data_IF_103870090955
#
_entry.id   IF_103870090955
#
_cell.length_a   1.000
_cell.length_b   1.000
_cell.length_c   1.000
_cell.angle_alpha   90.00
_cell.angle_beta   90.00
_cell.angle_gamma   90.00
#
_symmetry.space_group_name_H-M   'P 1'
#
loop_
_entity.id
_entity.type
_entity.pdbx_description
1 polymer ?
#
# COMPACT_ATOMS: atom_id res chain seq x y z
N UNK A 1 10.69 -1.06 -4.23
CA UNK A 1 11.05 -2.72 -3.81
C UNK A 1 10.47 -3.93 -4.35
N UNK A 2 8.59 -3.36 -4.61
CA UNK A 2 8.57 -4.98 -5.25
C UNK A 2 8.89 -4.98 -6.37
N UNK A 3 8.50 -3.73 -7.70
CA UNK A 3 9.09 -3.23 -8.93
C UNK A 3 10.47 -3.70 -9.03
N UNK A 4 11.49 -3.69 -7.87
CA UNK A 4 12.84 -3.71 -8.33
C UNK A 4 13.14 -5.16 -7.86
N UNK A 5 12.25 -5.72 -7.07
CA UNK A 5 12.23 -7.25 -7.28
C UNK A 5 12.11 -8.33 -8.19
N UNK A 6 10.97 -7.28 -8.45
CA UNK A 6 10.30 -8.20 -10.59
C UNK A 6 11.59 -7.89 -11.20
N UNK A 7 11.65 -6.91 -11.85
CA UNK A 7 13.02 -6.64 -12.50
C UNK A 7 14.38 -7.69 -12.43
N UNK A 8 14.60 -7.90 -11.00
CA UNK A 8 16.22 -8.51 -10.58
C UNK A 8 15.67 -9.85 -10.70
N UNK A 9 15.02 -10.58 -10.23
CA UNK A 9 14.50 -11.87 -9.89
C UNK A 9 13.50 -12.21 -10.43
N UNK A 10 12.53 -12.13 -11.44
CA UNK A 10 11.45 -12.83 -11.88
C UNK A 10 11.98 -12.24 -13.52
N UNK A 11 11.57 -13.23 -14.20
CA UNK A 11 10.82 -12.50 -15.63
C UNK A 11 9.74 -11.50 -15.99
N UNK A 12 8.91 -11.57 -14.63
CA UNK A 12 7.95 -10.44 -14.97
C UNK A 12 8.19 -9.16 -15.81
N UNK A 13 7.60 -8.64 -15.67
CA UNK A 13 7.30 -6.81 -15.96
C UNK A 13 5.66 -6.31 -15.51
N UNK A 14 6.34 -5.23 -14.48
CA UNK A 14 5.20 -4.43 -13.71
C UNK A 14 5.24 -3.15 -14.79
N UNK A 15 3.48 -3.95 -14.88
CA UNK A 15 2.72 -2.79 -15.72
C UNK A 15 1.60 -1.67 -15.37
N UNK A 16 1.31 -2.22 -14.10
CA UNK A 16 0.58 -1.26 -13.32
C UNK A 16 0.59 -1.80 -12.09
N UNK A 17 0.01 -0.88 -11.43
CA UNK A 17 -0.29 -1.08 -9.66
C UNK A 17 -1.74 -0.69 -8.93
N UNK A 18 -2.61 -1.83 -8.56
CA UNK A 18 -3.49 -0.88 -7.62
C UNK A 18 -4.04 -1.09 -6.12
N UNK A 19 -4.23 0.22 -5.67
CA UNK A 19 -4.72 -0.07 -4.14
C UNK A 19 -6.26 -0.52 -4.31
N UNK A 20 -6.64 -1.36 -3.49
CA UNK A 20 -7.63 -1.41 -3.43
C UNK A 20 -8.62 -0.88 -2.15
N UNK A 21 -8.57 -0.29 -1.57
CA UNK A 21 -9.19 -0.06 -0.24
C UNK A 21 -10.88 -0.62 0.44
N UNK A 22 -10.20 -1.87 1.52
CA UNK A 22 -11.78 -2.25 1.71
C UNK A 22 -12.89 -2.01 1.96
N UNK A 23 -13.85 -2.43 1.94
CA UNK A 23 -15.43 -2.18 2.05
C UNK A 23 -15.49 -1.63 3.86
N UNK A 24 -16.47 -0.69 4.02
CA UNK A 24 -16.84 -0.50 5.31
C UNK A 24 -17.53 -1.62 6.01
N UNK A 25 -17.99 -2.36 5.47
CA UNK A 25 -18.60 -3.44 5.78
C UNK A 25 -17.86 -5.08 6.42
N UNK A 26 -16.65 -4.50 6.00
CA UNK A 26 -15.64 -5.32 6.94
C UNK A 26 -15.39 -4.97 8.40
N UNK A 27 -15.98 -4.19 8.86
CA UNK A 27 -16.86 -3.63 10.11
C UNK A 27 -15.22 -3.93 11.17
N UNK A 28 -13.96 -3.62 10.59
CA UNK A 28 -12.72 -3.76 11.56
C UNK A 28 -13.04 -2.55 12.65
N UNK A 29 -13.20 -2.56 13.67
CA UNK A 29 -12.91 -1.59 14.85
C UNK A 29 -11.77 -0.19 14.61
N UNK A 30 -12.33 0.77 14.89
CA UNK A 30 -11.41 1.89 14.43
C UNK A 30 -11.08 2.26 13.33
N UNK A 31 -11.80 1.37 11.70
CA UNK A 31 -11.77 1.50 10.31
C UNK A 31 -12.57 2.68 9.89
N UNK A 32 -11.83 4.15 9.20
CA UNK A 32 -12.78 4.87 9.02
C UNK A 32 -13.61 4.66 7.60
N UNK A 33 -14.80 5.46 7.13
CA UNK A 33 -15.47 5.40 6.45
C UNK A 33 -14.31 5.25 4.86
N UNK A 34 -15.09 4.30 3.99
CA UNK A 34 -14.17 4.36 3.07
C UNK A 34 -14.22 5.19 1.95
N UNK A 35 -14.76 6.19 2.07
CA UNK A 35 -15.05 7.73 1.58
C UNK A 35 -13.57 8.36 1.89
N UNK A 36 -13.38 8.37 3.02
CA UNK A 36 -12.38 8.78 3.61
C UNK A 36 -10.97 8.18 3.01
N UNK A 37 -10.75 6.73 2.75
CA UNK A 37 -9.86 5.69 2.74
C UNK A 37 -9.06 5.99 1.49
N UNK A 38 -10.56 5.90 0.87
CA UNK A 38 -10.18 6.08 -0.76
C UNK A 38 -9.19 7.37 -1.06
N UNK A 39 -10.19 8.76 -0.39
CA UNK A 39 -9.62 9.92 -1.20
C UNK A 39 -8.26 10.18 -0.46
N UNK A 40 -7.62 9.45 0.92
CA UNK A 40 -6.42 9.58 1.46
C UNK A 40 -5.11 8.79 0.08
N UNK A 41 -5.92 7.52 -0.18
CA UNK A 41 -5.33 6.90 -1.03
C UNK A 41 -4.92 7.75 -2.72
N UNK A 42 -6.07 8.35 -2.71
CA UNK A 42 -5.83 8.79 -4.08
C UNK A 42 -4.96 9.96 -4.37
N UNK A 43 -5.00 10.77 -3.29
CA UNK A 43 -4.00 12.01 -2.58
C UNK A 43 -2.58 11.29 -2.28
N UNK A 44 -2.43 10.28 -2.14
CA UNK A 44 -0.58 9.70 -1.67
C UNK A 44 -0.51 9.45 -3.23
N UNK A 45 -1.02 8.84 -4.28
CA UNK A 45 -0.51 8.14 -5.39
C UNK A 45 -0.52 9.37 -6.58
N UNK A 46 -1.24 10.49 -6.50
CA UNK A 46 -1.65 11.44 -7.61
C UNK A 46 -0.01 12.16 -7.99
N UNK A 47 1.09 12.61 -6.77
CA UNK A 47 1.81 13.23 -7.53
C UNK A 47 3.17 12.45 -7.07
N UNK A 48 3.23 11.18 -6.77
CA UNK A 48 4.28 10.38 -6.78
C UNK A 48 4.73 9.66 -7.13
N UNK A 49 4.11 8.75 -8.21
CA UNK A 49 3.62 7.29 -9.10
C UNK A 49 3.59 7.23 -10.25
N UNK A 50 4.08 7.05 -10.87
CA UNK A 50 3.46 6.88 -12.77
C UNK A 50 2.56 5.61 -12.69
N UNK A 51 2.52 4.77 -11.97
CA UNK A 51 2.41 3.39 -12.15
C UNK A 51 1.23 2.69 -11.57
N UNK A 52 0.85 3.48 -10.08
CA UNK A 52 0.34 3.21 -9.23
C UNK A 52 -1.11 3.73 -8.82
N UNK A 53 -1.94 3.52 -8.74
CA UNK A 53 -3.52 4.08 -9.48
C UNK A 53 -4.25 3.22 -7.92
N UNK A 54 -5.40 3.75 -7.88
CA UNK A 54 -6.43 3.58 -6.57
C UNK A 54 -8.00 2.80 -7.41
N UNK A 55 -7.84 1.61 -7.13
CA UNK A 55 -9.69 0.99 -8.04
C UNK A 55 -10.18 0.74 -6.71
N UNK A 56 -11.50 1.65 -6.78
CA UNK A 56 -12.10 2.22 -5.73
C UNK A 56 -13.31 1.04 -5.87
N UNK A 57 -13.45 -0.07 -6.42
CA UNK A 57 -14.56 -1.20 -6.57
C UNK A 57 -14.74 -1.94 -5.27
N UNK A 58 -14.14 -2.35 -4.30
CA UNK A 58 -14.11 -3.04 -3.35
C UNK A 58 -14.69 -2.41 -2.56
N UNK A 59 -14.41 -0.91 -2.29
CA UNK A 59 -14.67 0.07 -1.26
C UNK A 59 -16.01 0.60 -1.69
N UNK A 60 -16.44 0.38 -2.59
CA UNK A 60 -17.60 0.95 -2.83
C UNK A 60 -19.05 -0.44 -3.08
N UNK A 61 -18.47 -1.81 -2.88
CA UNK A 61 -19.46 -3.19 -2.58
C UNK A 61 -20.00 -2.63 -1.21
N UNK A 62 -21.79 -2.92 -1.46
CA UNK A 62 -22.39 -3.23 -0.01
C UNK A 62 -22.16 -3.99 0.99
N UNK A 63 -21.61 -5.13 0.54
CA UNK A 63 -20.72 -6.36 1.46
C UNK A 63 -19.75 -6.69 1.55
N UNK A 64 -18.77 -6.77 2.42
CA UNK A 64 -18.02 -7.47 2.33
C UNK A 64 -17.31 -8.57 1.10
N UNK A 65 -16.35 -7.89 0.90
CA UNK A 65 -15.82 -8.83 -0.18
C UNK A 65 -14.28 -9.60 0.46
N UNK A 66 -14.26 -11.39 -0.42
CA UNK A 66 -13.03 -12.43 0.21
C UNK A 66 -12.24 -11.45 -1.05
N UNK A 67 -11.24 -11.17 -0.99
CA UNK A 67 -9.91 -10.99 -1.51
C UNK A 67 -9.82 -12.15 -2.86
N UNK A 68 -10.25 -13.16 -2.70
CA UNK A 68 -10.43 -13.88 -3.66
C UNK A 68 -11.62 -13.69 -5.11
N UNK A 69 -12.24 -12.80 -4.76
CA UNK A 69 -13.46 -12.16 -5.54
C UNK A 69 -12.76 -10.72 -6.23
N UNK A 70 -12.07 -10.22 -4.94
CA UNK A 70 -11.65 -8.68 -5.41
C UNK A 70 -10.17 -9.02 -6.92
N UNK A 71 -9.84 -10.25 -6.86
CA UNK A 71 -8.86 -10.62 -7.35
C UNK A 71 -9.22 -11.28 -8.99
N UNK A 72 -10.70 -11.45 -8.63
CA UNK A 72 -11.81 -11.86 -9.85
C UNK A 72 -12.01 -10.60 -10.60
N UNK A 73 -12.64 -9.95 -9.79
CA UNK A 73 -12.90 -8.74 -10.64
C UNK A 73 -11.47 -7.69 -11.08
N UNK A 74 -10.58 -7.34 -10.83
CA UNK A 74 -9.13 -7.74 -11.60
C UNK A 74 -9.14 -8.01 -12.81
N UNK A 75 -9.21 -9.72 -12.48
CA UNK A 75 -8.80 -10.76 -13.76
C UNK A 75 -10.12 -10.04 -14.83
N UNK A 76 -11.27 -9.99 -14.46
CA UNK A 76 -12.49 -9.75 -15.22
C UNK A 76 -12.20 -8.52 -16.10
N UNK A 77 -11.97 -6.92 -15.41
CA UNK A 77 -11.69 -5.69 -15.80
C UNK A 77 -10.22 -5.59 -17.02
N UNK A 78 -9.69 -6.41 -16.67
CA UNK A 78 -8.09 -6.11 -17.09
C UNK A 78 -8.09 -7.14 -18.47
N UNK A 79 -8.57 -8.60 -18.27
CA UNK A 79 -8.19 -9.31 -19.06
C UNK A 79 -9.27 -9.57 -20.31
N UNK A 80 -10.16 -9.46 -19.25
CA UNK A 80 -11.38 -9.63 -20.19
C UNK A 80 -12.49 -8.25 -20.99
N UNK A 81 -12.97 -7.16 -19.77
CA UNK A 81 -13.18 -6.02 -20.60
C UNK A 81 -12.07 -5.08 -21.37
N UNK A 82 -10.86 -5.02 -21.03
CA UNK A 82 -9.92 -4.16 -21.42
C UNK A 82 -8.66 -4.85 -22.64
N UNK A 83 -9.39 -6.31 -22.28
CA UNK A 83 -8.31 -6.92 -23.56
C UNK A 83 -6.98 -7.32 -22.87
N UNK A 84 -6.34 -7.01 -21.85
CA UNK A 84 -5.07 -6.99 -21.47
C UNK A 84 -4.13 -5.99 -21.55
N UNK A 85 -2.88 -5.92 -21.85
CA UNK A 85 -2.57 -4.85 -22.42
C UNK A 85 -1.76 -4.52 -23.31
N UNK A 86 -1.74 -3.42 -23.94
CA UNK A 86 -1.26 -2.85 -25.82
C UNK A 86 0.63 -3.06 -24.94
N UNK A 87 1.34 -4.03 -25.80
CA UNK A 87 2.40 -4.09 -26.40
C UNK A 87 2.86 -3.06 -27.09
N UNK A 88 4.51 -2.91 -27.20
CA UNK A 88 4.90 -2.25 -28.07
C UNK A 88 4.64 -2.33 -29.69
N UNK A 89 4.77 -3.56 -29.88
CA UNK A 89 4.29 -4.20 -31.23
C UNK A 89 2.86 -4.08 -31.86
N UNK A 90 2.18 -3.68 -31.21
CA UNK A 90 0.69 -3.30 -31.42
C UNK A 90 -0.37 -4.17 -30.99
N UNK A 91 0.27 -5.16 -30.41
CA UNK A 91 -0.32 -6.39 -29.63
C UNK A 91 -1.18 -6.56 -28.59
N UNK A 92 -2.52 -6.98 -27.88
CA UNK A 92 -2.62 -7.03 -27.19
C UNK A 92 -2.33 -8.79 -25.96
N UNK A 93 -1.95 -8.25 -25.14
CA UNK A 93 -1.41 -9.17 -24.10
C UNK A 93 -2.11 -9.29 -22.74
N UNK A 94 -2.57 -10.67 -22.47
CA UNK A 94 -3.12 -10.57 -21.04
C UNK A 94 -2.40 -10.63 -19.80
N UNK A 95 -2.45 -10.23 -19.06
CA UNK A 95 -1.91 -9.61 -17.94
C UNK A 95 -1.99 -10.57 -16.61
N UNK A 96 -1.15 -11.02 -15.87
CA UNK A 96 -1.00 -11.66 -14.84
C UNK A 96 -1.49 -10.72 -13.21
N UNK A 97 -2.30 -11.16 -13.06
CA UNK A 97 -2.88 -10.18 -11.33
C UNK A 97 -2.45 -10.91 -10.43
N UNK A 98 -1.20 -10.64 -9.79
CA UNK A 98 -1.13 -10.69 -8.21
C UNK A 98 -1.15 -10.11 -6.96
N UNK A 99 -1.27 -11.11 -6.18
CA UNK A 99 -1.72 -10.06 -4.74
C UNK A 99 0.00 -9.88 -4.20
N UNK A 100 0.11 -8.16 -3.98
CA UNK A 100 0.95 -7.46 -3.05
C UNK A 100 0.38 -7.38 -1.63
N UNK A 101 1.02 -8.30 -0.60
CA UNK A 101 0.75 -7.76 0.63
C UNK A 101 2.33 -7.89 1.56
N UNK A 102 2.01 -7.79 3.28
CA UNK A 102 3.02 -7.85 3.86
C UNK A 102 3.17 -9.42 4.14
N UNK A 103 4.17 -9.92 5.40
CA UNK A 103 4.16 -10.78 5.75
C UNK A 103 3.25 -11.41 6.62
N UNK A 104 2.87 -10.73 7.26
CA UNK A 104 1.53 -10.42 7.92
C UNK A 104 0.54 -11.42 8.07
N UNK A 105 0.21 -11.24 6.62
CA UNK A 105 -0.73 -12.00 5.70
C UNK A 105 -0.61 -13.36 5.41
N UNK A 106 0.87 -13.31 4.90
CA UNK A 106 1.35 -15.09 4.28
C UNK A 106 0.70 -16.24 5.42
N UNK A 107 1.46 -14.99 7.04
CA UNK A 107 1.54 -15.74 8.62
C UNK A 107 -0.16 -16.49 8.76
N UNK A 108 -1.19 -15.29 8.23
CA UNK A 108 -2.50 -15.57 8.20
C UNK A 108 -3.03 -17.10 8.01
N UNK A 109 -2.94 -17.09 6.19
CA UNK A 109 -2.93 -17.91 5.61
C UNK A 109 -2.24 -18.84 5.73
N UNK A 110 -1.32 -19.48 6.46
CA UNK A 110 -0.90 -20.52 6.82
C UNK A 110 -1.35 -21.07 8.25
N UNK A 111 -2.19 -20.06 8.72
CA UNK A 111 -3.07 -20.60 9.95
C UNK A 111 -4.32 -21.47 9.67
N UNK A 112 -4.13 -22.49 9.86
CA UNK A 112 -5.51 -23.84 10.09
C UNK A 112 -6.89 -22.67 10.50
N UNK A 113 -7.83 -22.86 9.68
CA UNK A 113 -9.14 -22.27 10.01
C UNK A 113 -8.90 -20.66 9.49
N UNK A 114 -8.25 -19.38 9.30
CA UNK A 114 -8.33 -18.47 9.07
C UNK A 114 -8.76 -18.08 7.82
N UNK A 115 -8.42 -18.94 6.92
CA UNK A 115 -9.04 -19.10 5.23
C UNK A 115 -9.22 -19.96 5.18
N UNK A 116 -10.33 -20.13 3.88
CA UNK A 116 -10.84 -21.47 3.27
C UNK A 116 -9.71 -21.86 2.59
N UNK A 117 -9.76 -23.43 2.46
CA UNK A 117 -9.13 -24.02 1.42
C UNK A 117 -9.04 -23.31 0.16
N UNK A 118 -10.62 -23.48 -0.14
CA UNK A 118 -11.12 -23.06 -1.55
C UNK A 118 -9.80 -21.92 -1.90
N UNK A 119 -10.43 -20.78 -1.00
CA UNK A 119 -9.61 -19.28 -1.31
C UNK A 119 -8.28 -19.54 -1.38
N UNK A 120 -7.66 -19.85 -0.16
CA UNK A 120 -6.62 -20.21 -0.42
C UNK A 120 -6.25 -21.02 -2.02
N UNK A 121 -6.66 -21.83 -2.24
CA UNK A 121 -6.29 -22.59 -3.64
C UNK A 121 -6.80 -21.70 -5.30
N UNK A 122 -7.38 -20.86 -4.98
CA UNK A 122 -7.97 -19.53 -5.77
C UNK A 122 -6.59 -18.36 -5.75
N UNK A 123 -6.10 -18.04 -4.48
CA UNK A 123 -5.50 -17.12 -4.40
C UNK A 123 -3.97 -17.37 -4.95
N UNK A 124 -3.71 -18.42 -4.19
CA UNK A 124 -2.41 -18.56 -4.72
C UNK A 124 -2.09 -19.75 -5.68
N UNK A 125 -3.04 -20.86 -6.04
CA UNK A 125 -2.98 -21.36 -6.91
C UNK A 125 -3.08 -20.89 -8.19
N UNK A 126 -3.88 -20.13 -8.41
CA UNK A 126 -4.46 -19.29 -9.71
C UNK A 126 -3.79 -18.03 -10.46
N UNK A 127 -3.25 -16.98 -9.12
CA UNK A 127 -3.06 -15.98 -9.33
C UNK A 127 -1.58 -15.76 -8.74
N UNK A 128 -1.47 -16.07 -7.50
CA UNK A 128 0.06 -15.96 -6.77
C UNK A 128 0.16 -14.63 -6.46
N UNK A 129 1.55 -14.38 -5.26
CA UNK A 129 1.36 -13.26 -4.37
C UNK A 129 3.06 -13.15 -4.48
N UNK A 130 2.58 -11.26 -4.17
CA UNK A 130 4.19 -11.03 -3.84
C UNK A 130 3.83 -10.83 -1.96
N UNK A 131 5.20 -11.25 -1.40
CA UNK A 131 5.07 -10.80 -0.27
C UNK A 131 6.54 -10.08 0.61
N UNK A 132 6.27 -8.92 1.10
CA UNK A 132 7.47 -7.96 1.60
C UNK A 132 6.99 -8.23 3.11
N UNK A 133 8.31 -8.70 2.94
CA UNK A 133 9.02 -9.45 4.55
C UNK A 133 9.29 -8.52 5.34
N UNK A 134 8.48 -8.06 6.51
CA UNK A 134 8.38 -6.91 7.70
C UNK A 134 9.05 -7.83 9.21
N UNK A 135 9.33 -7.17 10.06
CA UNK A 135 10.13 -7.56 10.96
C UNK A 135 8.87 -8.55 11.70
N UNK A 136 9.51 -9.67 12.76
CA UNK A 136 8.67 -10.21 13.56
C UNK A 136 7.82 -11.18 12.91
N UNK A 137 7.45 -11.06 11.80
CA UNK A 137 6.83 -12.65 10.78
C UNK A 137 8.06 -13.27 10.39
N UNK A 138 7.66 -14.62 11.32
CA UNK A 138 8.37 -15.93 10.45
C UNK A 138 7.71 -16.61 9.07
N UNK A 139 8.21 -15.98 8.03
CA UNK A 139 8.14 -16.38 6.51
C UNK A 139 8.42 -17.50 6.37
N UNK A 140 9.79 -17.93 6.26
CA UNK A 140 10.02 -19.65 6.19
C UNK A 140 9.12 -20.60 6.58
N UNK A 141 8.09 -20.61 8.11
CA UNK A 141 7.64 -21.21 8.37
C UNK A 141 6.53 -21.37 7.97
N UNK A 142 5.52 -19.81 7.11
CA UNK A 142 4.34 -19.72 6.69
C UNK A 142 4.59 -20.51 5.88
N UNK A 143 5.78 -20.32 4.67
CA UNK A 143 6.17 -21.37 3.51
C UNK A 143 6.13 -22.73 3.20
N UNK A 144 6.68 -23.33 4.54
CA UNK A 144 6.40 -24.82 4.97
C UNK A 144 5.35 -25.11 4.73
N UNK A 145 3.99 -24.07 5.26
CA UNK A 145 2.75 -24.64 5.62
C UNK A 145 1.77 -24.31 4.04
N UNK A 146 2.34 -23.77 3.19
CA UNK A 146 1.75 -23.72 2.09
C UNK A 146 3.22 -24.46 0.70
N UNK A 147 3.56 -25.02 1.43
CA UNK A 147 4.42 -25.53 0.33
C UNK A 147 4.04 -25.99 -1.38
N UNK A 148 2.77 -26.41 -1.28
CA UNK A 148 2.06 -26.70 -2.73
C UNK A 148 2.12 -25.85 -3.29
N UNK A 149 1.80 -24.62 -3.01
CA UNK A 149 1.87 -23.23 -3.90
C UNK A 149 3.23 -22.42 -3.81
N UNK A 150 4.21 -22.66 -3.33
CA UNK A 150 5.41 -22.36 -3.12
C UNK A 150 6.13 -21.29 -4.71
N UNK A 151 6.16 -21.89 -6.10
CA UNK A 151 6.29 -20.91 -6.75
C UNK A 151 5.64 -19.67 -7.33
N UNK A 152 4.19 -19.83 -6.69
CA UNK A 152 3.24 -18.66 -6.67
C UNK A 152 3.57 -17.80 -5.87
N UNK A 153 4.06 -17.97 -4.56
CA UNK A 153 4.96 -17.25 -3.53
C UNK A 153 6.26 -16.19 -3.80
N UNK A 154 5.99 -15.05 -4.06
CA UNK A 154 7.87 -14.27 -4.12
C UNK A 154 7.38 -13.54 -3.25
N UNK A 155 8.54 -13.77 -2.10
CA UNK A 155 8.99 -13.27 -1.03
C UNK A 155 10.23 -12.11 -1.41
N UNK A 156 10.09 -11.23 -0.96
CA UNK A 156 10.60 -9.81 -1.43
C UNK A 156 11.09 -9.69 -0.17
N UNK A 157 12.50 -9.58 0.73
CA UNK A 157 13.17 -9.55 1.89
C UNK A 157 13.54 -8.26 1.58
N UNK A 158 13.50 -7.39 2.77
CA UNK A 158 13.87 -6.15 2.86
C UNK A 158 15.36 -6.22 3.23
N UNK A 159 16.17 -5.49 2.77
CA UNK A 159 17.65 -4.87 3.25
C UNK A 159 17.58 -3.89 4.86
N UNK A 160 16.51 -3.29 4.42
CA UNK A 160 15.93 -1.73 5.26
C UNK A 160 14.21 -1.91 5.51
N UNK A 161 14.34 -1.49 6.32
CA UNK A 161 12.91 -2.11 7.77
C UNK A 161 11.94 -0.69 7.61
N UNK A 162 10.75 -0.89 7.31
CA UNK A 162 9.65 0.13 6.85
C UNK A 162 9.02 -0.26 7.78
N UNK A 163 9.05 0.30 9.58
CA UNK A 163 8.48 -0.18 10.13
C UNK A 163 7.04 0.53 10.73
N UNK A 164 6.79 1.38 9.55
CA UNK A 164 5.56 2.48 9.49
C UNK A 164 4.23 1.47 9.34
N UNK A 165 3.35 1.64 10.39
CA UNK A 165 2.54 1.10 10.15
C UNK A 165 0.74 1.96 10.68
N UNK A 166 -0.01 1.41 10.12
CA UNK A 166 -1.55 2.45 10.22
C UNK A 166 -1.76 3.02 11.63
N UNK A 167 -1.75 2.14 12.67
CA UNK A 167 -1.89 1.82 14.01
C UNK A 167 -0.70 2.94 14.89
N UNK A 168 0.46 2.74 14.27
CA UNK A 168 1.07 3.78 15.22
C UNK A 168 0.98 5.46 14.48
N UNK A 169 0.87 5.11 12.96
CA UNK A 169 0.42 6.96 12.80
C UNK A 169 -0.83 7.29 13.35
N UNK A 170 -1.85 6.55 13.65
CA UNK A 170 -3.04 7.08 14.10
C UNK A 170 -3.03 7.31 15.73
N UNK A 171 -1.75 6.23 16.21
CA UNK A 171 -1.52 6.69 17.56
C UNK A 171 -0.96 8.01 17.79
N UNK A 172 0.03 8.19 16.62
CA UNK A 172 0.87 9.77 16.81
C UNK A 172 -0.03 10.96 16.24
N UNK A 173 -0.95 11.05 15.99
CA UNK A 173 -2.48 11.92 15.31
C UNK A 173 -2.69 11.84 16.76
N UNK A 174 -3.70 11.18 17.74
CA UNK A 174 -4.09 11.15 18.62
C UNK A 174 -2.90 12.05 19.77
N UNK A 175 -2.30 11.96 19.89
CA UNK A 175 -1.27 12.06 20.61
C UNK A 175 -0.85 13.63 20.23
N UNK A 176 -1.62 13.55 19.25
CA UNK A 176 -0.71 15.66 18.21
C UNK A 176 0.30 15.68 18.33
N UNK A 177 1.18 14.02 18.01
CA UNK A 177 2.55 14.38 17.49
C UNK A 177 2.69 14.26 16.15
N UNK A 178 3.77 14.35 15.53
CA UNK A 178 4.05 14.82 13.99
C UNK A 178 4.42 12.98 13.42
N UNK A 179 3.26 13.45 12.29
CA UNK A 179 3.66 12.62 11.22
C UNK A 179 4.12 12.67 9.95
N UNK A 180 4.61 13.91 9.83
CA UNK A 180 5.61 14.39 8.55
C UNK A 180 6.73 13.09 8.22
N UNK A 181 6.38 12.95 6.81
CA UNK A 181 7.80 12.27 6.75
C UNK A 181 7.41 10.84 6.39
N UNK A 182 6.14 10.25 7.74
CA UNK A 182 5.86 9.02 7.42
C UNK A 182 4.24 8.60 6.89
N UNK A 183 4.02 9.61 6.39
CA UNK A 183 2.95 9.64 5.35
C UNK A 183 2.88 11.27 4.28
N UNK A 184 2.67 10.89 2.84
CA UNK A 184 2.70 11.87 2.39
C UNK A 184 1.50 13.15 3.18
N UNK A 185 2.81 14.67 2.86
CA UNK A 185 1.96 15.65 3.01
C UNK A 185 0.75 16.31 2.74
N UNK A 186 -0.07 15.75 1.42
CA UNK A 186 -1.34 15.93 1.06
C UNK A 186 -2.28 15.22 1.94
N UNK A 187 -1.84 13.45 2.08
CA UNK A 187 -2.95 12.94 3.43
C UNK A 187 -2.49 13.96 4.75
N UNK A 188 -1.51 14.30 5.01
CA UNK A 188 -1.77 14.88 6.40
C UNK A 188 -2.35 16.02 6.18
N UNK A 189 -2.53 16.66 4.89
CA UNK A 189 -3.48 17.93 5.40
C UNK A 189 -4.77 17.60 4.82
N UNK A 190 -4.94 16.73 4.34
CA UNK A 190 -6.68 15.86 3.97
C UNK A 190 -6.89 15.57 5.51
N UNK A 191 -6.21 14.89 6.56
CA UNK A 191 -6.49 14.31 7.71
C UNK A 191 -6.84 15.84 8.63
N UNK A 192 -5.90 17.10 8.55
CA UNK A 192 -6.26 17.93 9.38
C UNK A 192 -7.38 18.56 8.78
N UNK A 193 -7.99 18.58 7.34
CA UNK A 193 -8.88 19.33 7.48
C UNK A 193 -10.16 18.64 7.45
N UNK A 194 -10.02 17.59 8.08
CA UNK A 194 -11.59 16.21 7.87
C UNK A 194 -11.69 16.26 9.65
N UNK A 195 -10.48 16.84 10.22
CA UNK A 195 -10.71 16.43 11.81
C UNK A 195 -10.58 14.73 12.41
N UNK A 196 -9.66 14.13 11.06
CA UNK A 196 -9.63 12.75 11.04
C UNK A 196 -8.84 11.64 12.21
N UNK A 197 -9.09 10.81 13.19
CA UNK A 197 -8.63 10.59 14.01
C UNK A 197 -8.19 10.95 15.42
N UNK A 198 -8.60 12.15 15.54
CA UNK A 198 -8.81 12.86 16.91
C UNK A 198 -9.63 12.43 17.86
N UNK A 199 -9.53 12.99 19.04
CA UNK A 199 -10.25 12.60 20.01
C UNK A 199 -11.50 13.64 19.95
N UNK A 200 -12.64 13.31 19.81
CA UNK A 200 -13.74 14.20 20.71
C UNK A 200 -13.73 15.72 21.39
N UNK A 201 -12.35 15.71 22.01
CA UNK A 201 -12.41 16.90 22.77
C UNK A 201 -11.36 17.99 21.81
N UNK A 202 -11.18 17.50 21.09
CA UNK A 202 -9.97 18.40 20.52
C UNK A 202 -10.20 18.65 18.77
N UNK A 203 -11.86 18.31 18.62
CA UNK A 203 -12.18 18.52 17.28
C UNK A 203 -12.82 20.44 17.41
N UNK A 204 -13.15 20.50 18.30
CA UNK A 204 -13.58 21.82 18.65
C UNK A 204 -12.51 23.16 19.00
N UNK A 205 -10.88 22.54 18.70
CA UNK A 205 -10.23 23.64 18.60
C UNK A 205 -9.70 23.94 17.13
N UNK A 206 -10.33 24.99 16.85
CA UNK A 206 -9.90 25.51 15.33
C UNK A 206 -8.57 25.25 14.91
N UNK A 207 -8.55 24.66 13.18
CA UNK A 207 -6.78 24.77 12.55
C UNK A 207 -5.66 24.21 13.72
N UNK A 208 -5.49 23.39 13.58
CA UNK A 208 -4.58 22.52 13.68
C UNK A 208 -3.17 22.90 13.03
N UNK A 209 -3.18 23.96 12.35
CA UNK A 209 -1.85 24.18 11.25
C UNK A 209 -0.80 24.28 12.32
N UNK A 210 -0.38 22.85 12.03
CA UNK A 210 1.28 23.11 12.16
C UNK A 210 1.83 24.25 11.73
N UNK A 211 2.13 25.27 12.86
CA UNK A 211 2.98 25.58 12.33
C UNK A 211 4.75 25.44 12.25
N UNK A 212 4.43 25.69 11.38
CA UNK A 212 6.25 25.47 10.73
C UNK A 212 7.20 26.55 11.70
N UNK A 213 8.06 25.42 12.32
CA UNK A 213 9.19 27.06 13.00
C UNK A 213 8.90 27.62 11.50
N UNK A 214 9.17 28.81 11.55
CA UNK A 214 9.65 29.58 10.18
C UNK A 214 10.99 28.92 10.33
N UNK A 215 11.47 28.37 8.82
CA UNK A 215 12.37 27.92 8.37
C UNK A 215 13.42 28.99 8.48
N UNK A 216 14.39 28.90 9.35
CA UNK A 216 15.32 30.08 9.15
C UNK A 216 16.19 29.74 8.58
N UNK A 217 16.27 31.12 7.67
CA UNK A 217 17.05 31.15 6.26
C UNK A 217 18.30 30.25 6.73
N UNK A 218 18.37 29.07 5.67
CA UNK A 218 19.71 28.41 5.44
C UNK A 218 20.93 29.32 5.78
N UNK A 219 21.93 29.69 6.28
CA UNK A 219 23.08 30.08 6.56
C UNK A 219 23.73 30.43 5.09
N UNK A 220 23.64 32.07 4.51
CA UNK A 220 23.78 31.82 3.03
C UNK A 220 25.39 31.26 2.70
N UNK A 221 25.81 30.77 1.71
CA UNK A 221 27.07 29.97 1.79
C UNK A 221 28.05 30.70 2.18
N UNK A 222 29.06 31.15 2.62
CA UNK A 222 29.69 32.33 2.99
C UNK A 222 30.97 31.72 1.85
N UNK A 223 31.23 32.63 0.77
CA UNK A 223 32.01 32.57 -0.21
C UNK A 223 33.35 32.37 0.20
N UNK A 224 33.56 31.13 -0.48
CA UNK A 224 35.16 30.60 -0.12
C UNK A 224 36.07 31.74 -0.30
N UNK A 225 36.98 31.91 0.49
CA UNK A 225 37.86 33.12 -0.46
C UNK A 225 38.85 32.74 -1.46
N UNK A 226 38.64 34.15 -2.15
CA UNK A 226 39.06 33.67 -3.56
C UNK A 226 40.78 33.03 -3.87
N UNK A 227 40.51 32.56 -4.95
CA UNK A 227 42.16 31.92 -5.07
C UNK A 227 42.96 33.07 -5.92
N UNK A 228 44.47 33.28 -5.07
CA UNK A 228 44.60 34.04 -6.16
C UNK A 228 45.54 34.10 -7.14
N UNK A 229 45.45 35.07 -7.81
CA UNK A 229 45.67 35.32 -9.31
C UNK A 229 47.33 34.67 -9.65
N UNK A 230 47.24 34.05 -11.00
CA UNK A 230 48.37 33.06 -11.76
C UNK A 230 49.20 32.92 -11.38
#
# INVERSE_FOLDING_TARGET
>A
MAVDYVRQSTEFEVVAGFLSPVSDAYKKPGLLSAAHRLRMCELAVEHDSAWLMVDPWEAQQPEYQRTAVVLDHFEHELNEVLGGVLTPDGQRKPVRVLLLAGSDMIATMSEPGVWSAQDLEHILGRYGTFIVERAGSDVDTALDSLRQWRDNIHVIRQTIQNDVSSTKVRLYLRRNMSVRYLIPSSVIEYINQHGLYLDETDKGAGSWLYKQPDAAPLPAATQAPGSPPA
#
